data_IF_143921860644
#
_entry.id   IF_143921860644
#
_cell.length_a   1.000
_cell.length_b   1.000
_cell.length_c   1.000
_cell.angle_alpha   90.00
_cell.angle_beta   90.00
_cell.angle_gamma   90.00
#
_symmetry.space_group_name_H-M   'P 1'
#
loop_
_entity.id
_entity.type
_entity.pdbx_description
1 polymer ?
#
# COMPACT_ATOMS: atom_id res chain seq x y z
N UNK A 1 -29.74 21.30 38.63
CA UNK A 1 -28.34 20.65 37.85
C UNK A 1 -28.63 20.62 36.62
N UNK A 2 -29.00 21.87 35.99
CA UNK A 2 -28.90 21.53 34.43
C UNK A 2 -28.22 22.63 33.25
N UNK A 3 -27.63 23.89 34.52
CA UNK A 3 -26.94 24.93 33.55
C UNK A 3 -25.32 24.27 33.54
N UNK A 4 -24.59 23.43 34.44
CA UNK A 4 -23.54 22.51 34.65
C UNK A 4 -23.60 21.79 33.35
N UNK A 5 -24.52 21.37 32.91
CA UNK A 5 -24.21 20.37 31.69
C UNK A 5 -23.96 21.43 30.41
N UNK A 6 -24.46 22.61 30.22
CA UNK A 6 -24.49 23.12 29.07
C UNK A 6 -22.86 23.78 29.31
N UNK A 7 -22.01 24.54 30.52
CA UNK A 7 -20.48 24.87 30.36
C UNK A 7 -19.95 23.31 30.00
N UNK A 8 -19.71 22.23 30.85
CA UNK A 8 -19.38 21.42 29.82
C UNK A 8 -19.20 20.74 28.72
N UNK A 9 -20.55 20.66 27.95
CA UNK A 9 -20.43 20.53 26.42
C UNK A 9 -19.64 21.86 25.85
N UNK A 10 -20.11 23.44 26.34
CA UNK A 10 -19.47 24.36 25.39
C UNK A 10 -17.88 24.14 25.66
N UNK A 11 -17.25 23.85 27.50
CA UNK A 11 -16.12 23.73 27.35
C UNK A 11 -15.21 22.59 26.30
N UNK A 12 -16.28 21.50 26.39
CA UNK A 12 -15.96 20.66 24.88
C UNK A 12 -15.59 20.69 24.00
N UNK A 13 -16.72 21.67 23.48
CA UNK A 13 -16.88 21.82 22.14
C UNK A 13 -15.21 22.69 22.08
N UNK A 14 -15.11 23.96 23.18
CA UNK A 14 -14.00 24.43 22.44
C UNK A 14 -12.52 23.83 22.71
N UNK A 15 -12.33 23.01 23.52
CA UNK A 15 -11.04 22.06 23.55
C UNK A 15 -11.09 21.20 22.17
N UNK A 16 -12.60 20.84 21.72
CA UNK A 16 -12.09 20.03 20.91
C UNK A 16 -11.97 21.04 19.28
N UNK A 17 -12.46 22.37 19.41
CA UNK A 17 -11.98 23.29 18.24
C UNK A 17 -10.36 23.64 18.26
N UNK A 18 -9.98 23.76 19.74
CA UNK A 18 -8.84 24.43 19.86
C UNK A 18 -7.88 23.37 19.22
N UNK A 19 -7.90 21.94 20.01
CA UNK A 19 -7.67 20.97 19.65
C UNK A 19 -6.95 20.25 18.12
N UNK A 20 -8.26 20.42 17.97
CA UNK A 20 -8.37 20.14 16.17
C UNK A 20 -7.23 21.77 15.51
N UNK A 21 -7.63 22.58 15.95
CA UNK A 21 -6.61 24.15 14.96
C UNK A 21 -5.18 23.68 15.40
N UNK A 22 -4.79 23.05 16.56
CA UNK A 22 -3.35 22.97 17.31
C UNK A 22 -2.57 21.80 16.64
N UNK A 23 -3.49 20.56 16.41
CA UNK A 23 -2.84 19.42 15.90
C UNK A 23 -2.57 19.47 13.99
N UNK A 24 -3.29 20.66 13.74
CA UNK A 24 -3.31 21.06 11.99
C UNK A 24 -2.31 22.14 11.79
N UNK A 25 -1.61 22.72 12.62
CA UNK A 25 -0.28 23.12 12.51
C UNK A 25 0.60 22.81 13.14
N UNK A 26 0.60 21.72 13.72
CA UNK A 26 1.96 20.73 14.22
C UNK A 26 2.08 20.09 13.21
N UNK A 27 1.40 19.36 12.34
CA UNK A 27 1.10 18.32 11.30
C UNK A 27 2.53 19.32 10.18
N UNK A 28 2.18 20.58 9.86
CA UNK A 28 2.46 21.45 8.89
C UNK A 28 3.96 21.59 8.90
N UNK A 29 4.19 21.82 10.33
CA UNK A 29 5.57 21.91 10.51
C UNK A 29 6.39 21.35 10.43
N UNK A 30 5.77 19.83 10.87
CA UNK A 30 6.54 18.78 10.86
C UNK A 30 6.77 17.50 9.57
N UNK A 31 5.75 18.10 8.53
CA UNK A 31 6.22 17.76 7.32
C UNK A 31 7.42 18.74 6.53
N UNK A 32 6.82 19.93 6.54
CA UNK A 32 8.27 20.75 6.10
C UNK A 32 9.38 20.49 6.00
N UNK A 33 10.21 19.75 7.00
CA UNK A 33 11.18 19.51 7.59
C UNK A 33 11.69 18.32 7.30
N UNK A 34 10.83 17.42 6.50
CA UNK A 34 11.54 15.91 6.13
C UNK A 34 11.56 15.81 4.42
N UNK A 35 12.44 16.65 4.03
CA UNK A 35 12.36 16.62 2.41
C UNK A 35 13.17 15.15 1.98
N UNK A 36 12.41 14.09 2.09
CA UNK A 36 12.41 12.70 1.40
C UNK A 36 11.68 12.98 0.31
N UNK A 37 11.87 12.53 -0.60
CA UNK A 37 11.32 12.80 -1.53
C UNK A 37 10.30 11.85 -1.60
N UNK A 38 9.10 12.26 -1.53
CA UNK A 38 7.46 11.27 -1.09
C UNK A 38 7.62 10.82 -1.79
N UNK A 39 7.94 9.58 -1.97
CA UNK A 39 7.20 8.28 -2.80
C UNK A 39 6.28 7.90 -2.28
N UNK A 40 4.73 8.55 -3.12
CA UNK A 40 3.58 7.34 -2.41
C UNK A 40 2.37 8.02 -2.54
N UNK A 41 1.49 7.38 -1.90
CA UNK A 41 -0.36 7.42 -2.25
C UNK A 41 -0.33 9.23 -1.95
N UNK A 42 -0.04 9.59 -0.35
CA UNK A 42 0.11 11.15 -0.22
C UNK A 42 0.88 12.01 -0.81
N UNK A 43 2.45 11.57 -1.10
CA UNK A 43 2.40 12.57 -2.25
C UNK A 43 1.99 13.05 -3.36
N UNK A 44 1.32 11.90 -4.15
CA UNK A 44 0.62 12.44 -5.38
C UNK A 44 -0.68 13.40 -5.01
N UNK A 45 -1.48 12.97 -3.58
CA UNK A 45 -2.32 14.30 -2.81
C UNK A 45 -1.82 15.47 -2.61
N UNK A 46 -1.17 15.31 -2.01
CA UNK A 46 -0.28 17.14 -1.98
C UNK A 46 0.17 17.34 -3.33
N UNK A 47 0.50 16.72 -4.22
CA UNK A 47 1.38 17.66 -5.70
C UNK A 47 -0.11 17.78 -6.18
N UNK A 48 -1.62 16.95 -6.35
CA UNK A 48 -2.63 17.32 -6.80
C UNK A 48 -2.98 18.68 -5.42
N UNK A 49 -2.62 18.67 -4.85
CA UNK A 49 -3.64 20.06 -3.98
C UNK A 49 -2.65 21.07 -4.22
N UNK A 50 -1.50 20.94 -4.58
CA UNK A 50 -0.31 22.26 -4.64
C UNK A 50 -0.79 22.39 -6.68
N UNK A 51 -1.01 21.63 -7.19
CA UNK A 51 -1.52 22.15 -8.74
C UNK A 51 -2.89 22.28 -8.40
N UNK A 52 -3.63 21.81 -8.44
CA UNK A 52 -5.06 22.84 -8.01
C UNK A 52 -5.29 23.50 -7.70
N UNK A 53 -4.52 24.29 -6.63
CA UNK A 53 -4.67 25.35 -5.51
C UNK A 53 -5.81 25.24 -4.54
N UNK A 54 -5.79 23.68 -4.00
CA UNK A 54 -7.23 23.55 -3.26
C UNK A 54 -6.90 24.36 -2.16
N UNK A 55 -8.21 25.14 -1.59
CA UNK A 55 -8.45 25.22 -0.47
C UNK A 55 -8.06 24.21 0.86
N UNK A 56 -7.59 24.70 1.86
CA UNK A 56 -7.23 23.65 3.01
C UNK A 56 -8.84 22.77 3.40
N UNK A 57 -10.07 23.64 3.29
CA UNK A 57 -11.51 23.16 3.40
C UNK A 57 -11.73 22.06 1.79
N UNK A 58 -11.47 22.08 1.14
CA UNK A 58 -11.44 21.10 -0.63
C UNK A 58 -10.96 20.09 -0.31
N UNK A 59 -9.57 20.14 0.41
CA UNK A 59 -8.49 19.08 0.58
C UNK A 59 -8.90 18.37 1.54
N UNK A 60 -9.41 18.85 2.71
CA UNK A 60 -10.17 17.61 3.58
C UNK A 60 -11.19 17.17 3.08
N UNK A 61 -11.95 18.17 2.39
CA UNK A 61 -13.16 16.90 1.82
C UNK A 61 -12.81 15.83 0.54
N UNK A 62 -11.39 16.16 -0.28
CA UNK A 62 -11.49 15.23 -1.39
C UNK A 62 -10.41 14.50 -0.58
N UNK A 63 -9.46 14.48 0.76
CA UNK A 63 -8.97 13.18 1.26
C UNK A 63 -9.83 12.17 1.53
N UNK A 64 -11.30 13.08 2.36
CA UNK A 64 -12.16 12.35 2.86
C UNK A 64 -12.86 11.05 1.73
N UNK A 65 -13.14 11.68 0.69
CA UNK A 65 -13.78 11.05 -0.58
C UNK A 65 -12.79 10.06 -0.94
N UNK A 66 -11.53 10.18 -1.23
CA UNK A 66 -10.62 9.76 -1.77
C UNK A 66 -10.53 8.10 -0.18
N UNK A 67 -10.74 8.28 0.78
CA UNK A 67 -10.28 7.52 2.04
C UNK A 67 -11.80 6.73 2.02
N UNK A 68 -13.03 7.34 1.64
CA UNK A 68 -14.34 6.55 1.01
C UNK A 68 -13.84 6.01 0.07
N UNK A 69 -13.68 5.91 -0.70
CA UNK A 69 -13.42 5.20 -2.42
C UNK A 69 -12.24 4.27 -1.57
N UNK A 70 -11.55 4.11 -1.03
CA UNK A 70 -10.63 2.96 -0.66
C UNK A 70 -10.79 2.07 0.33
N UNK A 71 -11.75 2.25 0.96
CA UNK A 71 -12.66 1.45 2.04
C UNK A 71 -13.49 0.79 1.27
N UNK A 72 -14.52 1.54 0.52
CA UNK A 72 -15.38 0.23 -0.71
C UNK A 72 -14.68 -0.95 -1.50
N UNK A 73 -13.67 -0.39 -2.27
CA UNK A 73 -12.86 -0.59 -2.78
C UNK A 73 -12.13 -2.10 -2.03
N UNK A 74 -11.85 -1.94 -0.84
CA UNK A 74 -11.27 -3.19 -0.33
C UNK A 74 -12.31 -3.76 0.50
N UNK A 75 -13.58 -3.46 0.65
CA UNK A 75 -14.63 -4.33 0.97
C UNK A 75 -15.15 -4.81 -0.30
N UNK A 76 -14.90 -5.11 -1.39
CA UNK A 76 -15.21 -5.86 -3.02
C UNK A 76 -13.87 -6.78 -3.24
N UNK A 77 -13.14 -6.20 -2.68
CA UNK A 77 -11.91 -7.00 -2.78
C UNK A 77 -11.79 -8.44 -1.82
N UNK A 78 -11.85 -7.42 -0.23
CA UNK A 78 -11.96 -8.68 0.98
C UNK A 78 -12.72 -10.07 0.25
N UNK A 79 -13.89 -10.41 -0.32
CA UNK A 79 -14.34 -11.55 -0.17
C UNK A 79 -13.99 -12.90 -1.89
N UNK A 80 -13.05 -11.62 -2.78
CA UNK A 80 -12.58 -12.53 -3.58
C UNK A 80 -11.32 -12.82 -3.40
N UNK A 81 -10.49 -12.50 -2.20
CA UNK A 81 -8.73 -12.41 -2.23
C UNK A 81 -8.20 -13.79 -1.58
N UNK A 82 -9.08 -14.56 -1.20
CA UNK A 82 -8.46 -16.05 -0.77
C UNK A 82 -8.77 -17.16 -2.33
N UNK A 83 -9.47 -16.68 -3.29
CA UNK A 83 -9.69 -16.95 -4.61
C UNK A 83 -8.31 -16.61 -5.75
N UNK A 84 -8.13 -14.94 -5.44
CA UNK A 84 -7.18 -14.54 -5.92
C UNK A 84 -5.59 -15.50 -5.72
N UNK A 85 -5.65 -15.52 -4.35
CA UNK A 85 -4.44 -15.58 -4.02
C UNK A 85 -4.02 -17.57 -4.16
N UNK A 86 -5.23 -18.44 -3.97
CA UNK A 86 -5.80 -19.62 -4.62
C UNK A 86 -5.52 -19.86 -6.59
N UNK A 87 -5.69 -18.62 -7.11
CA UNK A 87 -5.09 -18.82 -8.20
C UNK A 87 -3.83 -18.37 -8.76
N UNK A 88 -3.28 -17.56 -7.65
CA UNK A 88 -1.65 -17.21 -7.48
C UNK A 88 -0.85 -18.65 -7.82
N UNK A 89 -1.31 -19.25 -6.56
CA UNK A 89 -0.78 -20.61 -6.21
C UNK A 89 -0.60 -21.61 -7.77
N UNK A 90 -2.07 -22.05 -7.48
CA UNK A 90 -2.17 -22.88 -9.25
C UNK A 90 -1.44 -22.09 -10.11
N UNK A 91 -1.31 -20.69 -10.99
CA UNK A 91 -0.46 -20.12 -11.78
C UNK A 91 1.21 -20.50 -11.45
N UNK A 92 1.53 -20.76 -10.06
CA UNK A 92 3.08 -20.67 -10.22
C UNK A 92 3.23 -22.20 -10.14
N UNK A 93 2.13 -23.47 -9.85
CA UNK A 93 2.47 -25.09 -10.33
C UNK A 93 2.97 -24.80 -11.82
N UNK A 94 1.54 -24.44 -11.83
CA UNK A 94 1.35 -24.40 -13.67
C UNK A 94 3.19 -24.00 -14.60
N UNK A 95 3.89 -22.90 -14.09
CA UNK A 95 4.55 -22.33 -14.72
C UNK A 95 5.88 -23.13 -14.38
N UNK A 96 5.90 -23.54 -13.02
CA UNK A 96 7.06 -24.63 -12.40
C UNK A 96 6.98 -26.20 -13.17
N UNK A 97 5.78 -26.43 -13.80
CA UNK A 97 5.99 -27.53 -14.24
C UNK A 97 5.67 -27.48 -16.17
N UNK A 98 5.77 -26.47 -16.55
CA UNK A 98 6.10 -26.02 -18.01
C UNK A 98 7.64 -26.00 -17.98
N UNK A 99 8.02 -25.55 -17.16
CA UNK A 99 9.58 -24.91 -17.19
C UNK A 99 10.49 -26.07 -17.04
N UNK A 100 9.61 -27.27 -16.31
CA UNK A 100 10.15 -28.65 -16.28
C UNK A 100 10.18 -29.39 -17.32
N UNK A 101 9.04 -29.27 -17.82
CA UNK A 101 9.53 -30.15 -19.52
C UNK A 101 9.91 -29.17 -20.14
N UNK A 102 10.29 -28.04 -20.51
CA UNK A 102 11.00 -27.59 -21.23
C UNK A 102 12.63 -27.97 -20.98
N UNK A 103 12.58 -27.78 -19.98
CA UNK A 103 14.39 -28.22 -19.15
C UNK A 103 14.62 -29.74 -20.01
N UNK A 104 13.76 -30.54 -19.82
CA UNK A 104 14.22 -32.04 -20.25
C UNK A 104 14.19 -31.83 -22.12
N UNK A 105 13.81 -30.79 -22.84
CA UNK A 105 14.07 -31.03 -24.18
C UNK A 105 14.78 -30.06 -24.51
N UNK A 106 15.87 -29.67 -23.48
CA UNK A 106 17.23 -29.24 -23.51
C UNK A 106 18.53 -30.05 -23.38
N UNK A 107 19.52 -29.59 -24.09
CA UNK A 107 21.13 -30.33 -23.44
C UNK A 107 21.47 -29.35 -22.61
N UNK A 108 22.57 -29.92 -21.75
CA UNK A 108 23.28 -29.66 -20.57
C UNK A 108 23.20 -28.16 -20.13
N UNK A 109 24.15 -27.74 -21.19
CA UNK A 109 24.47 -26.36 -21.24
C UNK A 109 23.55 -25.50 -21.53
N UNK A 110 22.43 -25.49 -22.28
CA UNK A 110 20.98 -25.09 -22.68
C UNK A 110 20.23 -25.13 -20.96
N UNK A 111 20.04 -25.72 -20.11
CA UNK A 111 19.29 -26.21 -19.15
C UNK A 111 20.14 -25.17 -18.08
N UNK A 112 21.46 -25.01 -18.19
CA UNK A 112 22.05 -24.13 -17.25
C UNK A 112 21.92 -22.93 -17.50
N UNK A 113 21.94 -22.44 -18.84
CA UNK A 113 21.60 -20.92 -19.19
C UNK A 113 20.08 -21.29 -18.73
N UNK A 114 18.95 -21.74 -18.89
CA UNK A 114 17.71 -21.88 -18.48
C UNK A 114 17.81 -20.94 -16.58
N UNK A 115 18.08 -21.94 -16.39
CA UNK A 115 18.14 -21.63 -14.78
C UNK A 115 18.80 -20.35 -14.53
N UNK A 116 19.79 -20.07 -15.13
CA UNK A 116 20.41 -18.78 -14.86
C UNK A 116 18.89 -17.32 -15.25
N UNK A 117 18.84 -17.53 -16.46
CA UNK A 117 17.61 -16.90 -16.47
C UNK A 117 16.54 -16.56 -15.69
N UNK A 118 16.07 -18.20 -15.36
CA UNK A 118 14.85 -17.91 -14.58
C UNK A 118 15.41 -17.00 -13.16
N UNK A 119 16.92 -17.33 -12.21
CA UNK A 119 16.92 -16.50 -11.68
C UNK A 119 17.39 -15.40 -11.29
N UNK A 120 17.48 -15.06 -12.35
CA UNK A 120 17.83 -13.48 -12.79
C UNK A 120 16.32 -12.90 -13.14
N UNK A 121 15.58 -12.85 -13.70
CA UNK A 121 13.77 -12.78 -13.30
C UNK A 121 13.36 -12.64 -11.69
N UNK A 122 13.38 -13.65 -11.04
CA UNK A 122 13.23 -13.61 -9.69
C UNK A 122 14.18 -12.49 -8.80
N UNK A 123 15.02 -12.58 -9.19
CA UNK A 123 15.51 -11.72 -8.18
C UNK A 123 15.44 -9.57 -9.11
N UNK A 124 14.89 -9.83 -9.93
CA UNK A 124 14.78 -8.66 -10.43
C UNK A 124 13.44 -8.19 -10.26
N UNK A 125 12.46 -9.71 -10.23
CA UNK A 125 10.93 -9.09 -9.36
C UNK A 125 11.39 -8.72 -8.09
N UNK A 126 12.33 -9.88 -7.07
CA UNK A 126 12.25 -9.36 -5.94
C UNK A 126 12.73 -8.13 -5.25
N UNK A 127 13.49 -7.42 -6.54
CA UNK A 127 14.21 -6.18 -6.56
C UNK A 127 13.20 -5.16 -6.47
N UNK A 128 12.07 -5.29 -7.58
CA UNK A 128 11.10 -4.20 -8.26
C UNK A 128 10.20 -4.12 -6.81
N UNK A 129 9.77 -5.55 -5.94
CA UNK A 129 8.97 -5.85 -5.04
C UNK A 129 9.51 -4.83 -3.82
N UNK A 130 10.48 -5.30 -3.24
CA UNK A 130 11.37 -4.76 -2.81
C UNK A 130 11.60 -3.16 -2.25
N UNK A 131 11.58 -1.94 -3.84
CA UNK A 131 11.70 -1.17 -3.94
C UNK A 131 10.66 0.01 -3.81
N UNK A 132 9.12 -0.48 -3.55
CA UNK A 132 8.09 0.48 -3.43
C UNK A 132 7.23 -0.17 -2.75
N UNK A 133 6.40 -0.89 -1.54
CA UNK A 133 5.12 -0.97 -0.79
C UNK A 133 5.50 -1.33 0.76
N UNK A 134 4.93 -0.46 1.46
CA UNK A 134 4.91 -0.35 3.15
C UNK A 134 3.44 -0.75 3.42
N UNK A 135 3.57 -2.60 3.76
CA UNK A 135 2.08 -3.00 4.00
C UNK A 135 1.64 -4.35 3.56
N UNK A 136 2.74 -5.09 2.48
CA UNK A 136 2.29 -6.41 2.07
C UNK A 136 3.04 -7.11 2.92
N UNK A 137 2.00 -8.47 3.27
CA UNK A 137 3.40 -9.42 4.11
C UNK A 137 4.70 -10.10 3.22
N UNK A 138 5.41 -10.53 3.86
CA UNK A 138 6.52 -11.43 2.98
C UNK A 138 5.98 -12.45 2.40
N UNK A 139 6.32 -12.53 1.07
CA UNK A 139 5.98 -13.89 1.04
C UNK A 139 6.52 -14.85 1.44
N UNK A 140 6.60 -16.30 1.34
CA UNK A 140 6.92 -17.36 2.00
C UNK A 140 8.60 -17.39 1.51
N UNK A 141 9.59 -17.88 2.21
CA UNK A 141 10.96 -17.95 1.51
C UNK A 141 11.10 -19.06 0.45
N UNK A 142 11.83 -19.29 -0.51
CA UNK A 142 12.03 -20.12 -1.43
C UNK A 142 12.67 -20.91 -1.17
N UNK A 143 11.83 -22.46 -0.75
CA UNK A 143 12.17 -23.78 -0.35
C UNK A 143 11.33 -24.33 1.23
N UNK A 144 10.61 -23.37 1.74
CA UNK A 144 9.57 -23.41 2.58
C UNK A 144 8.61 -25.12 1.86
N UNK A 145 8.61 -26.16 2.75
CA UNK A 145 7.69 -27.15 2.06
C UNK A 145 6.18 -26.68 2.74
N UNK A 146 5.38 -27.25 1.84
CA UNK A 146 3.90 -27.15 2.27
C UNK A 146 3.50 -27.87 3.56
N UNK A 147 2.81 -27.70 4.50
CA UNK A 147 2.65 -28.22 5.51
C UNK A 147 1.25 -29.49 5.07
#
# INVERSE_FOLDING_TARGET
MERSKGYALMFLLGAFVAGGALGFTADRVFDAKHGREMRGPRAYRQKMADELKLTPKQQASIDSLIEQKHRQIVALYKPVKPQLDSIAVLARVVSDSTHAQIKRLLNPDQQVRLDKMRAAAHKELAERRGGDTPGRPPGPPPGAPPY
#
